data_IF_442778507054
#
_entry.id   IF_442778507054
#
_cell.length_a   1.000
_cell.length_b   1.000
_cell.length_c   1.000
_cell.angle_alpha   90.00
_cell.angle_beta   90.00
_cell.angle_gamma   90.00
#
_symmetry.space_group_name_H-M   'P 1'
#
loop_
_entity.id
_entity.type
_entity.pdbx_description
1 polymer ?
#
# COMPACT_ATOMS: atom_id res chain seq x y z
N UNK A 1 17.01 -19.90 -14.90
CA UNK A 1 16.52 -19.70 -16.14
C UNK A 1 15.28 -20.04 -16.41
N UNK A 2 14.13 -19.38 -16.76
CA UNK A 2 12.92 -19.61 -17.33
C UNK A 2 13.45 -19.90 -19.01
N UNK A 3 12.92 -21.26 -19.19
CA UNK A 3 13.91 -21.81 -20.64
C UNK A 3 12.84 -21.11 -21.64
N UNK A 4 14.05 -20.49 -22.54
CA UNK A 4 13.74 -20.20 -24.12
C UNK A 4 12.84 -20.66 -24.70
N UNK A 5 12.81 -22.00 -24.39
CA UNK A 5 11.89 -22.70 -24.93
C UNK A 5 10.11 -22.79 -24.62
N UNK A 6 9.93 -22.13 -23.38
CA UNK A 6 8.43 -21.68 -23.07
C UNK A 6 7.43 -20.35 -23.95
N UNK A 7 8.59 -19.38 -24.86
CA UNK A 7 8.23 -18.32 -25.43
C UNK A 7 8.12 -18.77 -27.04
N UNK A 8 7.97 -19.93 -27.46
CA UNK A 8 8.36 -20.29 -28.56
C UNK A 8 6.71 -20.59 -28.83
N UNK A 9 6.00 -21.14 -28.08
CA UNK A 9 4.57 -21.63 -28.67
C UNK A 9 3.57 -20.51 -28.84
N UNK A 10 2.65 -20.26 -30.09
CA UNK A 10 2.32 -19.88 -30.33
C UNK A 10 0.60 -19.52 -29.44
N UNK A 11 0.86 -19.25 -28.54
CA UNK A 11 -0.39 -19.25 -27.49
C UNK A 11 -1.51 -17.55 -27.83
N UNK A 12 -2.53 -17.74 -28.35
CA UNK A 12 -2.79 -16.54 -28.02
C UNK A 12 -3.01 -15.98 -26.86
N UNK A 13 -2.98 -15.17 -26.73
CA UNK A 13 -2.66 -14.24 -25.92
C UNK A 13 -3.53 -13.04 -25.41
N UNK A 14 -4.79 -13.22 -24.24
CA UNK A 14 -5.75 -11.72 -24.49
C UNK A 14 -5.61 -11.19 -23.28
N UNK A 15 -5.53 -9.63 -23.43
CA UNK A 15 -5.43 -8.46 -22.29
C UNK A 15 -6.44 -8.76 -21.44
N UNK A 16 -6.16 -8.13 -20.19
CA UNK A 16 -7.63 -7.97 -19.37
C UNK A 16 -8.00 -6.77 -20.01
N UNK A 17 -9.29 -5.87 -20.26
CA UNK A 17 -9.79 -5.42 -21.08
C UNK A 17 -9.21 -3.83 -19.99
N UNK A 18 -9.64 -3.86 -19.17
CA UNK A 18 -9.32 -3.06 -17.94
C UNK A 18 -7.63 -2.62 -17.88
N UNK A 19 -7.09 -3.44 -17.65
CA UNK A 19 -5.33 -3.10 -17.56
C UNK A 19 -3.97 -3.62 -18.69
N UNK A 20 -4.65 -4.12 -19.55
CA UNK A 20 -4.13 -4.53 -20.87
C UNK A 20 -3.22 -5.89 -20.06
N UNK A 21 -2.94 -6.29 -19.00
CA UNK A 21 -1.80 -8.16 -18.30
C UNK A 21 -2.88 -8.78 -19.36
N UNK A 22 -1.71 -9.74 -20.11
CA UNK A 22 -2.23 -10.40 -21.05
C UNK A 22 -2.03 -11.88 -20.69
N UNK A 23 -2.73 -13.00 -20.52
CA UNK A 23 -2.81 -14.60 -20.14
C UNK A 23 -3.34 -14.82 -21.14
N UNK A 24 -2.56 -15.93 -21.51
CA UNK A 24 -2.93 -17.56 -22.15
C UNK A 24 -4.66 -17.52 -22.25
N UNK A 25 -4.97 -17.88 -23.56
CA UNK A 25 -6.37 -17.88 -24.10
C UNK A 25 -6.60 -19.36 -23.65
N UNK A 26 -7.60 -19.89 -22.86
CA UNK A 26 -8.25 -20.73 -22.12
C UNK A 26 -7.44 -21.51 -20.79
N UNK A 27 -6.87 -20.77 -20.32
CA UNK A 27 -6.00 -20.76 -18.96
C UNK A 27 -7.13 -19.92 -17.92
N UNK A 28 -7.78 -20.64 -17.35
CA UNK A 28 -8.17 -19.86 -16.31
C UNK A 28 -7.50 -19.78 -14.91
N UNK A 29 -6.26 -20.70 -14.42
CA UNK A 29 -5.09 -19.86 -13.55
C UNK A 29 -4.24 -18.84 -14.44
N UNK A 30 -3.97 -18.94 -15.47
CA UNK A 30 -3.17 -17.46 -15.90
C UNK A 30 -4.19 -16.35 -16.04
N UNK A 31 -6.19 -17.00 -16.01
CA UNK A 31 -6.91 -15.21 -15.93
C UNK A 31 -6.71 -15.41 -14.62
N UNK A 32 -6.54 -15.94 -13.46
CA UNK A 32 -6.90 -15.93 -11.81
C UNK A 32 -5.63 -15.12 -11.44
N UNK A 33 -4.67 -15.25 -12.20
CA UNK A 33 -3.18 -14.92 -11.70
C UNK A 33 -2.94 -13.54 -12.29
N UNK A 34 -3.82 -13.45 -13.30
CA UNK A 34 -3.25 -12.01 -13.62
C UNK A 34 -4.72 -10.62 -13.48
N UNK A 35 -5.47 -11.52 -12.57
CA UNK A 35 -6.40 -10.40 -11.59
C UNK A 35 -5.26 -9.93 -10.85
N UNK A 36 -4.95 -11.24 -9.97
CA UNK A 36 -3.95 -10.99 -8.77
C UNK A 36 -2.62 -10.23 -8.63
N UNK A 37 -1.85 -9.95 -9.85
CA UNK A 37 -1.20 -9.11 -10.44
C UNK A 37 -1.73 -7.96 -10.52
N UNK A 38 -2.93 -7.71 -10.86
CA UNK A 38 -3.64 -6.48 -10.11
C UNK A 38 -3.40 -5.46 -8.58
N UNK A 39 -3.38 -6.34 -7.74
CA UNK A 39 -3.24 -5.70 -6.35
C UNK A 39 -2.46 -4.62 -5.87
N UNK A 40 -1.38 -4.62 -6.27
CA UNK A 40 -0.89 -3.09 -6.40
C UNK A 40 -1.24 -2.05 -6.55
N UNK A 41 -2.65 -1.85 -7.74
CA UNK A 41 -2.88 -0.55 -8.40
C UNK A 41 -4.32 -0.75 -7.07
N UNK A 42 -4.80 -2.13 -6.49
CA UNK A 42 -5.92 -1.95 -5.68
C UNK A 42 -5.44 -0.88 -3.93
N UNK A 43 -4.02 -1.80 -3.70
CA UNK A 43 -3.32 -1.33 -2.53
C UNK A 43 -3.14 0.06 -3.04
N UNK A 44 -2.78 0.81 -3.78
CA UNK A 44 -2.49 2.41 -3.89
C UNK A 44 -3.98 3.08 -4.08
N UNK A 45 -4.76 2.54 -4.77
CA UNK A 45 -5.84 3.56 -4.64
C UNK A 45 -7.11 3.16 -3.51
N UNK A 46 -7.18 1.94 -2.61
CA UNK A 46 -7.72 2.11 -1.26
C UNK A 46 -6.54 2.75 -0.59
N UNK A 47 -5.44 3.15 -0.41
CA UNK A 47 -4.70 4.04 0.78
C UNK A 47 -5.12 5.44 0.49
N UNK A 48 -5.77 5.84 -1.13
CA UNK A 48 -5.45 7.20 -1.34
C UNK A 48 -7.16 7.13 -0.73
N UNK A 49 -8.19 6.28 -1.40
CA UNK A 49 -9.05 6.62 -0.77
C UNK A 49 -9.54 7.08 0.86
N UNK A 50 -8.50 5.83 1.95
CA UNK A 50 -8.42 6.27 2.46
C UNK A 50 -8.23 7.30 3.55
N UNK A 51 -6.97 8.10 2.96
CA UNK A 51 -6.31 9.09 3.08
C UNK A 51 -7.47 10.16 2.63
N UNK A 52 -7.86 10.51 1.64
CA UNK A 52 -9.26 11.20 1.46
C UNK A 52 -10.55 11.15 2.18
N UNK A 53 -10.56 10.18 2.47
CA UNK A 53 -12.09 10.49 3.12
C UNK A 53 -12.30 9.93 4.53
N UNK A 54 -11.02 9.65 5.08
CA UNK A 54 -10.68 9.57 6.85
C UNK A 54 -9.85 11.49 6.98
N UNK A 55 -8.99 11.61 6.38
CA UNK A 55 -8.60 13.32 6.37
C UNK A 55 -8.20 13.28 7.63
N UNK A 56 -8.11 12.27 8.77
CA UNK A 56 -7.63 12.27 10.50
C UNK A 56 -6.46 12.49 10.36
N UNK A 57 -6.03 13.02 10.83
CA UNK A 57 -4.02 12.55 11.46
C UNK A 57 -4.57 12.32 12.89
N UNK A 58 -4.63 10.84 12.70
CA UNK A 58 -4.15 10.00 14.10
C UNK A 58 -3.42 10.32 14.90
N UNK A 59 -2.35 11.45 15.39
CA UNK A 59 -1.42 11.61 16.15
C UNK A 59 -1.81 11.25 17.47
N UNK A 60 -2.28 10.33 18.28
CA UNK A 60 -2.69 10.46 19.59
C UNK A 60 -1.39 10.34 20.88
N UNK A 61 -1.32 11.87 20.76
CA UNK A 61 -0.51 12.27 22.01
C UNK A 61 -0.98 12.45 23.42
N UNK A 62 -0.35 10.97 23.99
CA UNK A 62 -0.81 10.71 25.39
C UNK A 62 0.27 9.03 26.08
N UNK A 63 1.26 9.47 25.59
CA UNK A 63 2.01 8.49 26.36
C UNK A 63 1.96 6.94 26.37
N UNK A 64 2.07 6.43 24.70
CA UNK A 64 2.08 5.60 23.97
C UNK A 64 2.49 5.42 22.65
N UNK A 65 3.89 4.42 22.31
CA UNK A 65 4.26 4.58 21.06
C UNK A 65 3.16 3.93 19.63
N UNK A 66 1.75 4.40 19.79
CA UNK A 66 1.16 3.83 18.61
C UNK A 66 0.20 5.05 18.10
N UNK A 67 0.55 6.15 18.05
CA UNK A 67 0.14 7.33 18.15
C UNK A 67 0.20 7.86 16.72
N UNK A 68 0.41 7.67 15.46
CA UNK A 68 0.44 8.53 14.57
C UNK A 68 0.35 7.60 13.11
N UNK A 69 -0.82 7.09 13.67
CA UNK A 69 -1.36 5.93 12.26
C UNK A 69 -1.75 6.65 10.96
N UNK A 70 -1.92 8.11 10.33
CA UNK A 70 -2.55 8.92 9.49
C UNK A 70 -0.89 9.52 9.31
N UNK A 71 -0.24 9.91 9.61
CA UNK A 71 1.58 10.52 9.05
C UNK A 71 1.82 9.19 9.14
N UNK A 72 1.44 8.13 9.08
CA UNK A 72 2.23 6.47 8.75
C UNK A 72 1.76 6.29 7.17
N UNK A 73 0.62 6.92 6.77
CA UNK A 73 -0.53 6.57 5.67
C UNK A 73 0.48 7.19 4.45
N UNK A 74 0.67 8.96 5.14
CA UNK A 74 1.11 9.64 3.75
C UNK A 74 2.88 9.33 3.69
N UNK A 75 3.56 8.77 4.82
CA UNK A 75 4.75 8.00 5.12
C UNK A 75 4.96 6.87 3.93
N UNK A 76 3.61 6.05 4.11
CA UNK A 76 3.82 4.80 3.32
C UNK A 76 3.59 5.02 2.16
N UNK A 77 2.74 5.82 1.54
CA UNK A 77 2.63 6.47 0.41
C UNK A 77 3.80 6.74 -0.49
N UNK A 78 4.52 8.03 0.76
CA UNK A 78 5.94 8.45 0.26
C UNK A 78 7.23 7.32 -0.05
N UNK A 79 7.13 6.09 0.90
CA UNK A 79 7.99 5.25 0.90
C UNK A 79 7.49 4.40 -0.36
N UNK A 80 6.37 4.03 -1.06
CA UNK A 80 5.89 3.41 -1.86
C UNK A 80 6.38 4.35 -3.43
N UNK A 81 6.22 5.60 -3.34
CA UNK A 81 6.75 5.83 -4.44
C UNK A 81 8.45 5.92 -4.49
N UNK A 82 9.18 6.42 -3.40
CA UNK A 82 10.56 6.62 -3.27
C UNK A 82 11.10 5.17 -3.78
N UNK A 83 10.40 3.81 -3.00
CA UNK A 83 10.57 2.10 -3.73
C UNK A 83 10.34 2.08 -5.13
N UNK A 84 9.04 2.78 -5.97
CA UNK A 84 8.82 3.03 -7.14
C UNK A 84 10.23 3.02 -7.99
N UNK A 85 10.93 4.74 -7.36
CA UNK A 85 11.83 5.33 -7.88
C UNK A 85 13.30 4.92 -7.82
N UNK A 86 13.33 4.05 -6.45
CA UNK A 86 14.57 3.72 -6.91
C UNK A 86 14.13 1.74 -7.79
N UNK A 87 13.57 1.26 -7.76
CA UNK A 87 12.56 0.20 -8.89
C UNK A 87 13.63 0.66 -10.03
N UNK A 88 12.48 1.74 -10.57
CA UNK A 88 13.27 2.36 -12.14
C UNK A 88 14.60 2.91 -12.09
N UNK A 89 15.02 3.28 -11.08
CA UNK A 89 16.67 3.52 -10.87
C UNK A 89 17.49 2.63 -11.64
N UNK A 90 17.35 0.94 -10.62
CA UNK A 90 17.98 -0.09 -11.07
C UNK A 90 17.57 -0.51 -12.30
N UNK A 91 16.27 -0.83 -12.68
CA UNK A 91 16.00 -1.25 -14.33
C UNK A 91 16.68 -0.26 -15.56
N UNK A 92 17.47 0.95 -14.73
CA UNK A 92 18.04 1.68 -16.18
C UNK A 92 19.18 1.67 -15.80
N UNK A 93 20.04 1.13 -14.50
CA UNK A 93 21.48 0.48 -14.45
C UNK A 93 21.95 -0.94 -14.86
N UNK A 94 21.01 -1.55 -14.67
CA UNK A 94 21.19 -3.10 -14.41
C UNK A 94 20.73 -3.33 -16.15
N UNK A 95 19.48 -2.20 -16.52
CA UNK A 95 19.25 -2.88 -18.14
C UNK A 95 19.32 -4.39 -18.49
N UNK A 96 18.84 -5.66 -17.79
CA UNK A 96 18.69 -7.04 -17.83
C UNK A 96 17.62 -6.98 -18.41
N UNK A 97 17.46 -7.75 -19.82
CA UNK A 97 16.25 -7.83 -20.36
C UNK A 97 15.10 -9.22 -19.89
N UNK A 98 14.04 -8.56 -20.21
CA UNK A 98 12.90 -9.70 -19.66
C UNK A 98 13.10 -10.93 -20.79
N UNK A 99 12.57 -12.07 -19.96
CA UNK A 99 12.46 -13.32 -20.47
C UNK A 99 11.88 -13.25 -21.94
N UNK A 100 10.59 -13.17 -22.32
CA UNK A 100 10.05 -12.91 -23.81
C UNK A 100 9.84 -11.45 -24.08
N UNK A 101 10.79 -11.30 -24.89
CA UNK A 101 10.58 -9.88 -25.48
C UNK A 101 9.24 -9.14 -26.68
N UNK A 102 9.47 -10.41 -26.93
CA UNK A 102 8.38 -10.71 -28.51
C UNK A 102 6.67 -10.27 -28.24
N UNK A 103 6.03 -11.25 -26.50
CA UNK A 103 4.61 -10.88 -26.59
C UNK A 103 3.75 -9.65 -26.09
N UNK A 104 4.90 -9.38 -24.96
CA UNK A 104 4.07 -8.29 -24.16
C UNK A 104 4.17 -6.77 -24.65
N UNK A 105 4.05 -6.20 -25.62
CA UNK A 105 3.65 -5.13 -26.47
C UNK A 105 3.35 -4.00 -25.27
N UNK A 106 2.80 -4.15 -24.82
CA UNK A 106 2.22 -3.60 -23.81
C UNK A 106 2.70 -3.15 -23.08
N UNK A 107 3.80 -3.60 -22.41
CA UNK A 107 4.69 -3.67 -21.42
C UNK A 107 6.03 -2.39 -21.51
N UNK A 108 5.70 -1.04 -21.06
CA UNK A 108 6.76 0.03 -21.94
C UNK A 108 7.86 0.01 -21.64
N UNK A 109 8.44 -1.01 -21.23
CA UNK A 109 10.43 -0.74 -20.39
C UNK A 109 10.81 -1.95 -21.42
N UNK A 110 12.12 -2.30 -22.39
CA UNK A 110 12.08 -3.65 -22.55
C UNK A 110 13.28 -4.70 -21.03
N UNK A 111 13.54 -3.34 -20.34
CA UNK A 111 13.83 -3.88 -18.86
C UNK A 111 13.28 -4.76 -18.12
N UNK A 112 13.86 -6.07 -17.57
CA UNK A 112 13.11 -6.48 -16.59
C UNK A 112 13.71 -6.89 -14.95
N UNK A 113 14.31 -6.16 -14.77
CA UNK A 113 15.50 -6.60 -13.50
C UNK A 113 15.05 -5.07 -12.35
N UNK A 114 14.96 -5.16 -11.03
CA UNK A 114 13.94 -6.14 -10.42
C UNK A 114 12.74 -6.13 -11.01
N UNK A 115 11.66 -7.06 -10.81
CA UNK A 115 10.52 -7.18 -10.86
C UNK A 115 9.60 -5.68 -10.13
N UNK A 116 8.97 -4.39 -10.59
CA UNK A 116 8.12 -3.85 -10.00
C UNK A 116 6.91 -4.19 -9.50
N UNK A 117 6.61 -5.56 -9.39
CA UNK A 117 5.41 -6.04 -8.52
C UNK A 117 5.55 -6.30 -7.53
N UNK A 118 6.82 -7.53 -7.72
CA UNK A 118 7.45 -7.90 -6.69
C UNK A 118 7.73 -7.13 -5.64
N UNK A 119 8.84 -6.26 -6.12
CA UNK A 119 9.07 -4.92 -5.08
C UNK A 119 8.01 -4.00 -4.48
N UNK A 120 7.39 -3.96 -5.05
CA UNK A 120 5.57 -3.11 -4.90
C UNK A 120 5.45 -4.50 -3.33
N UNK A 121 5.26 -5.33 -4.14
CA UNK A 121 4.14 -6.12 -2.82
C UNK A 121 4.69 -6.64 -1.77
N UNK A 122 6.58 -7.09 -1.85
CA UNK A 122 6.93 -7.11 -1.09
C UNK A 122 7.43 -6.35 0.16
N UNK A 123 7.53 -4.73 -0.80
CA UNK A 123 7.48 -3.66 0.48
C UNK A 123 6.81 -3.53 1.29
N UNK A 124 5.11 -3.65 0.19
CA UNK A 124 3.92 -3.42 1.12
C UNK A 124 3.51 -4.23 2.37
N UNK A 125 3.98 -5.85 2.17
CA UNK A 125 3.68 -6.79 3.15
C UNK A 125 4.65 -7.04 4.44
N UNK A 126 6.08 -6.72 4.40
CA UNK A 126 7.06 -6.50 5.08
C UNK A 126 6.97 -4.82 5.90
N UNK A 127 6.21 -3.69 5.28
CA UNK A 127 6.19 -2.91 6.19
C UNK A 127 5.15 -2.53 6.95
N UNK A 128 3.64 -3.50 6.36
CA UNK A 128 2.69 -3.82 7.19
C UNK A 128 2.70 -4.81 8.23
N UNK A 129 3.55 -5.38 8.22
CA UNK A 129 4.11 -6.53 8.96
C UNK A 129 4.96 -5.95 10.05
N UNK A 130 6.06 -4.92 9.90
CA UNK A 130 6.63 -3.76 11.19
C UNK A 130 5.62 -2.91 11.92
N UNK A 131 4.63 -2.78 11.26
CA UNK A 131 3.77 -1.68 11.60
C UNK A 131 2.73 -2.29 12.49
N UNK A 132 2.33 -3.60 12.31
CA UNK A 132 1.39 -4.78 13.03
C UNK A 132 1.70 -4.79 13.86
N UNK A 133 3.44 -5.49 13.90
CA UNK A 133 4.09 -6.34 15.68
C UNK A 133 4.91 -5.30 16.08
N UNK A 134 5.39 -3.91 15.60
CA UNK A 134 6.69 -3.39 16.24
C UNK A 134 5.62 -1.32 16.75
N UNK A 135 4.66 -1.41 16.29
CA UNK A 135 3.67 -0.37 16.62
C UNK A 135 2.87 -0.46 17.04
N UNK A 136 1.54 -1.72 16.44
CA UNK A 136 0.32 -1.54 17.19
C UNK A 136 0.29 -1.65 18.45
N UNK A 137 -0.32 -1.30 19.57
CA UNK A 137 0.15 -1.44 20.59
C UNK A 137 -1.52 -2.33 20.96
N UNK A 138 -1.14 -3.47 21.92
CA UNK A 138 -2.11 -4.00 22.72
C UNK A 138 -3.40 -3.38 23.34
N UNK A 139 -5.02 -3.21 22.75
CA UNK A 139 -5.70 -2.77 23.73
C UNK A 139 -6.17 -3.85 24.76
N UNK A 140 -6.15 -4.19 26.15
CA UNK A 140 -5.89 -5.21 26.86
C UNK A 140 -7.07 -5.59 27.07
N UNK A 141 -8.42 -5.92 26.45
CA UNK A 141 -9.85 -6.28 26.87
C UNK A 141 -9.89 -7.61 25.45
N UNK A 142 -9.10 -7.81 24.36
CA UNK A 142 -9.35 -9.04 23.71
C UNK A 142 -7.86 -9.64 23.14
N UNK A 143 -6.70 -10.07 24.55
CA UNK A 143 -5.49 -10.29 24.09
C UNK A 143 -5.14 -11.39 22.84
N UNK A 144 -6.24 -12.38 22.58
CA UNK A 144 -6.07 -13.45 21.75
C UNK A 144 -6.64 -13.15 20.43
N UNK A 145 -7.95 -12.65 20.09
CA UNK A 145 -8.64 -12.27 19.08
C UNK A 145 -7.41 -11.29 18.34
N UNK A 146 -7.27 -10.31 18.81
CA UNK A 146 -6.13 -9.02 18.51
C UNK A 146 -5.24 -9.87 17.84
N UNK A 147 -4.64 -11.13 18.69
CA UNK A 147 -3.30 -11.61 18.56
C UNK A 147 -3.30 -12.33 17.02
N UNK A 148 -4.46 -13.24 17.49
CA UNK A 148 -4.99 -13.81 16.37
C UNK A 148 -4.76 -13.17 15.08
N UNK A 149 -5.63 -12.34 14.87
CA UNK A 149 -5.97 -11.44 13.86
C UNK A 149 -4.79 -10.63 13.17
N UNK A 150 -4.22 -9.77 13.75
CA UNK A 150 -2.46 -10.06 13.11
C UNK A 150 -1.68 -11.04 12.71
N UNK A 151 -1.59 -12.05 13.26
CA UNK A 151 -0.99 -13.35 12.72
C UNK A 151 -1.70 -13.72 11.41
N UNK A 152 -2.87 -13.84 11.44
CA UNK A 152 -4.46 -13.49 10.02
C UNK A 152 -3.98 -12.66 8.73
N UNK A 153 -3.57 -11.62 9.09
CA UNK A 153 -3.44 -10.39 8.49
C UNK A 153 -1.49 -10.84 7.92
N UNK A 154 -1.08 -10.61 8.52
CA UNK A 154 -0.20 -10.94 8.35
C UNK A 154 0.67 -11.97 7.11
N UNK A 155 -0.01 -13.00 7.68
CA UNK A 155 -0.09 -14.37 6.57
C UNK A 155 -0.56 -14.27 5.53
N UNK A 156 -1.81 -13.19 5.50
CA UNK A 156 -2.73 -13.27 4.53
C UNK A 156 -1.61 -12.36 2.82
N UNK A 157 -1.26 -10.79 3.87
CA UNK A 157 -0.08 -10.07 3.20
C UNK A 157 0.87 -10.97 2.39
N UNK A 158 1.63 -11.81 3.58
CA UNK A 158 2.69 -12.66 2.91
C UNK A 158 2.35 -13.40 1.54
N UNK A 159 1.22 -14.09 2.17
CA UNK A 159 0.58 -15.21 0.94
C UNK A 159 0.51 -14.37 -0.25
N UNK A 160 -0.35 -13.21 -0.19
CA UNK A 160 -0.58 -11.94 -1.54
C UNK A 160 0.55 -11.74 -2.43
N UNK A 161 1.64 -11.38 -1.55
CA UNK A 161 3.45 -11.40 -2.27
C UNK A 161 3.95 -12.32 -2.83
N UNK A 162 3.96 -13.29 -2.14
CA UNK A 162 4.36 -14.86 -2.89
C UNK A 162 3.07 -14.85 -3.95
N UNK A 163 1.99 -15.04 -3.95
CA UNK A 163 1.07 -14.93 -5.25
C UNK A 163 1.35 -14.22 -6.61
N UNK A 164 1.66 -12.53 -5.88
CA UNK A 164 1.40 -11.63 -6.93
C UNK A 164 2.79 -12.23 -7.51
N UNK A 165 3.97 -12.49 -6.81
CA UNK A 165 5.47 -12.78 -7.30
C UNK A 165 5.49 -14.16 -8.42
N UNK A 166 4.81 -14.82 -7.97
CA UNK A 166 4.71 -16.26 -8.41
C UNK A 166 3.90 -16.02 -10.18
N UNK A 167 2.66 -15.04 -9.84
CA UNK A 167 1.64 -14.72 -10.90
C UNK A 167 3.13 -14.36 -12.16
N UNK A 168 3.94 -13.30 -12.02
CA UNK A 168 5.01 -12.80 -12.96
C UNK A 168 5.89 -13.76 -13.47
N UNK A 169 6.12 -14.82 -13.33
CA UNK A 169 6.77 -15.77 -13.67
C UNK A 169 6.16 -17.09 -14.20
N UNK A 170 4.77 -17.24 -13.87
CA UNK A 170 3.51 -17.86 -14.61
C UNK A 170 3.26 -17.42 -16.03
N UNK A 171 2.72 -15.76 -16.05
CA UNK A 171 2.43 -15.19 -17.13
C UNK A 171 4.07 -14.82 -18.44
N UNK A 172 5.11 -15.47 -17.27
CA UNK A 172 6.24 -15.59 -18.37
C UNK A 172 7.04 -13.43 -18.63
N UNK A 173 6.14 -12.50 -17.74
CA UNK A 173 6.75 -11.69 -17.64
C UNK A 173 7.91 -11.49 -17.10
N UNK A 174 8.66 -12.45 -16.11
CA UNK A 174 10.08 -11.96 -15.47
C UNK A 174 10.24 -13.38 -14.83
N UNK A 175 11.29 -13.62 -15.16
CA UNK A 175 12.26 -14.97 -14.02
C UNK A 175 12.36 -14.49 -12.61
N UNK A 176 12.38 -15.63 -12.67
CA UNK A 176 12.35 -16.28 -11.06
C UNK A 176 13.65 -15.29 -10.34
N UNK A 177 14.91 -14.97 -10.97
CA UNK A 177 15.71 -14.08 -10.11
C UNK A 177 15.56 -12.86 -10.44
N UNK A 178 14.77 -12.58 -11.11
CA UNK A 178 14.31 -10.93 -11.39
C UNK A 178 12.97 -10.79 -10.43
N UNK A 179 12.75 -11.64 -10.42
CA UNK A 179 11.58 -11.86 -9.13
C UNK A 179 12.14 -11.77 -7.21
N UNK A 180 12.72 -12.24 -7.26
CA UNK A 180 13.61 -12.74 -6.28
C UNK A 180 14.50 -11.73 -5.72
N UNK A 181 14.99 -10.85 -6.68
CA UNK A 181 15.77 -9.61 -6.32
C UNK A 181 14.81 -8.44 -5.80
N UNK A 182 13.54 -8.29 -7.00
CA UNK A 182 12.66 -7.45 -6.73
C UNK A 182 12.14 -7.88 -5.35
N UNK A 183 12.07 -8.85 -4.33
CA UNK A 183 11.40 -9.10 -3.60
C UNK A 183 12.72 -8.82 -2.42
N UNK A 184 13.75 -9.38 -2.36
CA UNK A 184 14.71 -8.66 -1.65
C UNK A 184 15.04 -7.21 -1.76
N UNK A 185 15.11 -6.61 -2.56
CA UNK A 185 14.87 -5.03 -2.78
C UNK A 185 13.80 -4.41 -2.25
N UNK A 186 12.55 -4.40 -2.20
CA UNK A 186 11.60 -3.98 -1.65
C UNK A 186 11.57 -4.52 -0.22
N UNK A 187 11.78 -5.59 0.28
CA UNK A 187 11.97 -6.05 2.25
C UNK A 187 13.23 -5.38 2.64
N UNK A 188 13.92 -4.93 2.02
CA UNK A 188 15.18 -3.77 2.58
C UNK A 188 14.65 -2.38 2.31
N UNK A 189 14.17 -2.28 1.44
CA UNK A 189 13.24 -0.81 1.21
C UNK A 189 12.50 -0.47 2.37
N UNK A 190 11.76 -1.29 2.94
CA UNK A 190 10.43 -1.32 3.91
C UNK A 190 11.24 -1.31 5.23
N UNK A 191 12.20 -2.01 5.16
CA UNK A 191 12.70 -2.10 6.83
C UNK A 191 14.05 -0.42 6.83
N UNK A 192 14.67 -0.16 5.45
CA UNK A 192 15.15 1.06 5.71
C UNK A 192 14.22 2.48 5.88
N UNK A 193 12.81 2.26 5.44
CA UNK A 193 11.88 3.40 5.45
C UNK A 193 11.01 3.18 6.86
N UNK A 194 10.46 2.38 7.31
CA UNK A 194 10.29 2.21 8.44
C UNK A 194 11.33 2.38 9.46
N UNK A 195 12.75 2.24 9.64
CA UNK A 195 13.70 2.98 10.53
C UNK A 195 13.85 4.03 10.56
N UNK A 196 13.90 4.51 9.18
CA UNK A 196 13.47 5.97 8.85
C UNK A 196 12.45 7.25 9.49
N UNK A 197 11.23 6.27 8.72
CA UNK A 197 10.20 6.93 9.81
C UNK A 197 9.96 7.16 11.03
N UNK A 198 10.41 6.10 12.05
CA UNK A 198 10.43 5.96 13.48
C UNK A 198 11.38 7.12 13.89
N UNK A 199 12.79 6.97 13.59
CA UNK A 199 13.58 7.83 14.42
C UNK A 199 13.73 9.22 13.67
N UNK A 200 12.85 9.31 12.47
CA UNK A 200 13.74 10.63 11.77
C UNK A 200 11.61 11.18 11.31
N UNK A 201 11.03 10.81 11.01
CA UNK A 201 9.68 11.26 10.72
C UNK A 201 8.67 11.56 11.57
N UNK A 202 8.68 10.23 12.97
CA UNK A 202 7.85 10.53 13.80
C UNK A 202 7.96 11.69 14.91
N UNK A 203 9.51 12.00 15.11
CA UNK A 203 9.59 13.79 15.92
C UNK A 203 9.02 14.96 15.79
N UNK A 204 9.27 14.51 13.82
CA UNK A 204 8.81 15.70 12.87
C UNK A 204 7.05 15.99 12.84
N UNK A 205 5.93 14.79 12.87
CA UNK A 205 4.95 14.73 12.59
C UNK A 205 4.11 16.46 13.32
N UNK A 206 4.46 16.34 14.45
CA UNK A 206 3.66 17.70 14.80
C UNK A 206 4.18 18.91 14.53
N UNK A 207 4.83 19.22 14.09
CA UNK A 207 5.37 19.94 13.05
C UNK A 207 4.75 20.28 11.49
N UNK A 208 4.93 19.31 11.03
CA UNK A 208 4.21 19.25 9.62
C UNK A 208 2.39 19.36 9.48
N UNK A 209 2.14 18.52 11.25
CA UNK A 209 0.47 18.98 11.10
C UNK A 209 -0.02 20.41 11.49
N UNK A 210 0.80 21.41 11.60
CA UNK A 210 0.74 22.71 11.84
C UNK A 210 0.97 23.55 10.81
N UNK A 211 1.58 23.16 9.58
CA UNK A 211 1.49 23.93 8.22
C UNK A 211 0.39 24.05 7.41
N UNK A 212 0.61 25.57 7.14
CA UNK A 212 -0.31 25.88 6.22
C UNK A 212 -0.82 25.09 4.87
N UNK A 213 -0.78 24.12 4.79
CA UNK A 213 -0.82 23.18 3.70
C UNK A 213 -1.59 22.56 4.22
N UNK A 214 -1.16 21.90 5.84
CA UNK A 214 -1.84 20.90 6.27
C UNK A 214 -3.57 21.58 6.56
N UNK A 215 -3.74 22.48 7.06
CA UNK A 215 -4.58 23.67 7.07
C UNK A 215 -5.31 23.82 5.70
N UNK A 216 -4.83 23.88 4.57
CA UNK A 216 -5.50 24.07 3.07
C UNK A 216 -6.45 22.40 3.44
N UNK A 217 -5.76 21.41 3.34
CA UNK A 217 -5.97 20.43 3.15
C UNK A 217 -7.20 19.57 4.28
N UNK A 218 -7.38 21.07 5.44
CA UNK A 218 -7.92 20.11 5.95
C UNK A 218 -7.51 18.74 7.28
N UNK A 219 -6.56 18.47 7.41
CA UNK A 219 -5.74 17.98 7.93
C UNK A 219 -5.87 18.17 9.45
N UNK A 220 -7.34 17.42 9.72
CA UNK A 220 -7.61 17.54 11.40
C UNK A 220 -6.12 16.46 12.26
N UNK A 221 -5.74 17.36 13.87
CA UNK A 221 -5.29 16.06 14.77
C UNK A 221 -6.36 16.35 15.39
N UNK A 222 -6.89 14.65 15.50
CA UNK A 222 -7.90 14.07 16.23
C UNK A 222 -6.66 13.31 17.50
N UNK A 223 -5.82 13.51 18.06
CA UNK A 223 -5.17 13.00 18.51
C UNK A 223 -5.62 12.67 20.10
N UNK A 224 -5.81 13.38 20.47
CA UNK A 224 -6.40 14.01 22.16
C UNK A 224 -7.98 13.45 22.43
N UNK A 225 -8.58 13.09 21.05
CA UNK A 225 -10.08 12.47 21.04
C UNK A 225 -10.25 10.98 21.36
N UNK A 226 -10.67 10.50 22.08
CA UNK A 226 -10.44 9.28 22.71
C UNK A 226 -11.97 8.38 21.70
N UNK A 227 -12.80 9.32 21.50
CA UNK A 227 -13.80 8.28 20.66
C UNK A 227 -14.27 9.45 19.44
N UNK A 228 -13.44 9.66 18.37
CA UNK A 228 -14.10 10.61 17.09
C UNK A 228 -15.12 10.45 16.74
N UNK A 229 -15.86 9.42 16.07
CA UNK A 229 -16.81 9.28 15.79
C UNK A 229 -18.41 9.76 16.57
N UNK A 230 -17.86 9.38 18.30
CA UNK A 230 -18.71 9.81 19.15
C UNK A 230 -18.75 11.83 19.36
N UNK A 231 -17.45 11.88 19.19
CA UNK A 231 -16.94 13.30 19.43
C UNK A 231 -17.74 14.15 18.30
N UNK A 232 -17.74 13.68 17.00
CA UNK A 232 -18.70 14.10 15.76
C UNK A 232 -19.42 14.17 15.81
N UNK A 233 -20.42 13.12 16.15
CA UNK A 233 -21.79 12.72 16.35
C UNK A 233 -22.44 14.00 17.08
N UNK A 234 -21.88 14.13 18.82
CA UNK A 234 -21.87 15.01 19.64
C UNK A 234 -22.02 16.40 19.26
N UNK A 235 -21.05 16.79 18.93
CA UNK A 235 -20.17 18.15 18.31
C UNK A 235 -21.47 18.20 16.73
N UNK A 236 -21.42 17.66 16.12
CA UNK A 236 -22.58 18.18 14.85
C UNK A 236 -24.05 17.89 15.68
N UNK A 237 -24.80 17.33 16.52
CA UNK A 237 -25.81 16.94 16.61
C UNK A 237 -25.87 18.57 17.61
N UNK A 238 -24.94 18.95 18.29
CA UNK A 238 -25.05 19.90 19.33
C UNK A 238 -25.49 21.80 18.25
N UNK A 239 -24.25 21.60 17.25
CA UNK A 239 -24.39 22.53 15.90
C UNK A 239 -25.75 23.11 15.07
N UNK A 240 -26.56 21.55 14.67
CA UNK A 240 -28.04 21.54 14.57
C UNK A 240 -28.90 21.74 14.99
N UNK A 241 -28.75 21.82 16.24
CA UNK A 241 -29.79 22.69 17.11
C UNK A 241 -29.51 23.45 17.21
N UNK A 242 -28.71 24.07 16.99
CA UNK A 242 -28.20 25.86 17.91
C UNK A 242 -28.63 26.74 16.58
N UNK A 243 -28.03 25.95 15.62
CA UNK A 243 -28.89 26.55 14.65
C UNK A 243 -30.22 26.37 13.98
N UNK A 244 -31.30 25.64 14.27
CA UNK A 244 -32.27 25.12 14.27
C UNK A 244 -33.30 26.21 15.60
N UNK A 245 -32.25 26.59 16.31
CA UNK A 245 -33.08 27.70 17.52
C UNK A 245 -32.68 28.99 16.61
N UNK A 246 -31.64 29.54 16.17
CA UNK A 246 -31.37 30.58 15.98
C UNK A 246 -32.67 30.82 14.63
N UNK A 247 -32.56 29.67 13.63
CA UNK A 247 -33.74 30.12 12.42
C UNK A 247 -35.07 29.88 13.07
N UNK A 248 -35.64 29.33 14.37
CA UNK A 248 -36.81 29.64 15.00
C UNK A 248 -37.10 31.29 15.19
N UNK A 249 -36.23 31.74 15.80
CA UNK A 249 -36.07 32.99 16.59
C UNK A 249 -36.13 34.23 15.24
N UNK A 250 -35.99 33.78 14.35
CA UNK A 250 -36.16 34.67 12.55
C UNK A 250 -37.17 34.67 12.08
N UNK A 251 -38.13 33.47 12.43
CA UNK A 251 -39.30 33.57 11.93
C UNK A 251 -40.67 33.64 12.84
N UNK A 252 -40.20 34.87 14.07
CA UNK A 252 -41.28 35.43 14.42
C UNK A 252 -41.13 36.84 14.73
#
# INVERSE_FOLDING_TARGET
MAADGQCSLPASWRPVTLTHVEYPTGDLSGRLLAYLSLSPVFVIVGFVTLIIFKRELHTQAHRGPAAHTSSWQISFLGGLALNEGVNWLIKHVIQEPRPCGGPHMAVGTKYGMPSSHSQFMWFFSVYSFLFLYLRMHQTNNARFLDLLWRHVLSLGLLTAAFLVSYSRVYLLYHTWSQVLYGGIAGSLMAVAWFAFTQEVLTPLFPRIAAWPISEFFLIRDTSLIPNVLWFEYTVTRAEARNRQRKLGTKLQ
#
